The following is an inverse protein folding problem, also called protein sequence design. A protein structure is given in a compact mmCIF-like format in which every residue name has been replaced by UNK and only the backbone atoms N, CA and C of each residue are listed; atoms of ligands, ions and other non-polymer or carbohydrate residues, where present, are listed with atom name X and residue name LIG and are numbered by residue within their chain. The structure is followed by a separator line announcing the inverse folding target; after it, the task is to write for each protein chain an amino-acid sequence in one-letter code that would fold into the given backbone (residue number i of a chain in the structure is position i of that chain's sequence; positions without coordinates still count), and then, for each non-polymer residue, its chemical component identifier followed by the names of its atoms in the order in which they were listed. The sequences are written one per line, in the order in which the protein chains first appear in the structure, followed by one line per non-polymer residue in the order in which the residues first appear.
data_IF_291454037246
#
_entry.id   IF_291454037246
#
_cell.length_a   1.000
_cell.length_b   1.000
_cell.length_c   1.000
_cell.angle_alpha   90.00
_cell.angle_beta   90.00
_cell.angle_gamma   90.00
#
_symmetry.space_group_name_H-M   'P 1'
#
loop_
_entity.id
_entity.type
_entity.pdbx_description
1 polymer ?
#
# COMPACT_ATOMS: atom_id res chain seq x y z
N UNK A 1 2.99 -8.90 15.75
CA UNK A 1 2.28 -8.04 16.27
C UNK A 1 2.93 -6.21 15.72
N UNK A 2 1.89 -5.87 14.45
CA UNK A 2 2.99 -4.71 14.78
C UNK A 2 2.14 -3.98 13.32
N UNK A 3 2.97 -2.62 13.12
CA UNK A 3 2.14 -1.68 12.20
C UNK A 3 3.19 -1.25 11.36
N UNK A 4 2.88 -2.03 10.00
CA UNK A 4 4.10 -1.75 8.86
C UNK A 4 3.50 -0.71 7.45
N UNK A 5 3.53 0.44 7.63
CA UNK A 5 3.25 1.97 7.13
C UNK A 5 4.10 2.22 5.43
N UNK A 6 2.81 1.73 4.36
CA UNK A 6 3.22 1.60 3.58
C UNK A 6 3.16 2.83 2.81
N UNK A 7 3.99 3.40 1.73
CA UNK A 7 3.19 4.41 1.09
C UNK A 7 3.74 3.63 -0.83
N UNK A 8 2.21 4.00 -1.59
CA UNK A 8 2.27 3.58 -2.63
C UNK A 8 2.10 4.55 -3.45
N UNK A 9 2.03 4.48 -4.95
CA UNK A 9 1.79 5.59 -6.28
C UNK A 9 0.27 4.40 -6.91
N UNK A 10 -0.66 5.24 -6.82
CA UNK A 10 -1.87 5.19 -7.87
C UNK A 10 -1.72 5.56 -8.67
N UNK A 11 -1.26 5.11 -10.17
CA UNK A 11 -1.31 5.95 -11.60
C UNK A 11 -2.46 6.20 -11.90
N UNK A 12 -1.93 6.93 -13.09
CA UNK A 12 -3.33 7.53 -13.97
C UNK A 12 -3.33 6.61 -14.73
N UNK A 13 -3.27 5.80 -14.45
CA UNK A 13 -4.22 4.54 -14.83
C UNK A 13 -5.16 4.15 -13.92
N UNK A 14 -4.89 3.90 -12.54
CA UNK A 14 -5.43 3.64 -11.62
C UNK A 14 -4.88 2.24 -11.26
N UNK A 15 -3.61 1.79 -11.78
CA UNK A 15 -3.15 0.66 -10.72
C UNK A 15 -2.28 1.21 -9.80
N UNK A 16 -1.95 0.57 -9.14
CA UNK A 16 -1.03 0.12 -8.03
C UNK A 16 0.61 0.38 -8.53
N UNK A 17 1.25 1.23 -8.97
CA UNK A 17 2.77 1.35 -9.35
C UNK A 17 3.87 1.11 -7.96
N UNK A 18 4.62 2.01 -7.78
CA UNK A 18 5.65 1.70 -7.10
C UNK A 18 5.20 1.34 -5.61
N UNK A 19 5.69 0.58 -4.60
CA UNK A 19 5.68 0.15 -3.50
C UNK A 19 6.15 0.22 -2.59
N UNK A 20 6.41 0.92 -1.80
CA UNK A 20 7.78 1.52 -0.35
C UNK A 20 7.34 1.25 0.90
N UNK A 21 8.18 0.56 1.34
CA UNK A 21 7.66 0.38 3.20
C UNK A 21 8.64 1.38 3.65
N UNK A 22 7.75 2.36 4.16
CA UNK A 22 8.44 3.34 5.13
C UNK A 22 8.52 3.50 6.40
N UNK A 23 7.72 2.48 7.26
CA UNK A 23 8.39 2.11 8.91
C UNK A 23 8.17 0.58 8.60
N UNK A 24 9.45 -0.18 9.12
CA UNK A 24 9.31 -1.53 8.73
C UNK A 24 9.01 -2.10 10.54
N UNK A 25 8.65 -3.14 10.50
CA UNK A 25 8.63 -3.70 11.57
C UNK A 25 9.24 -4.97 11.28
N UNK A 26 9.53 -6.22 10.78
CA UNK A 26 10.09 -7.08 10.98
C UNK A 26 9.93 -7.65 9.22
N UNK A 27 10.88 -8.48 8.13
CA UNK A 27 11.09 -8.41 6.72
C UNK A 27 10.00 -9.60 6.70
N UNK A 28 9.00 -9.98 7.66
CA UNK A 28 8.21 -11.20 6.64
C UNK A 28 6.97 -10.36 6.82
N UNK A 29 6.87 -9.60 7.64
CA UNK A 29 5.79 -8.71 7.93
C UNK A 29 5.34 -7.52 6.73
N UNK A 30 6.95 -6.98 6.43
CA UNK A 30 7.11 -5.99 5.51
C UNK A 30 6.87 -6.66 4.03
N UNK A 31 6.67 -8.12 3.74
CA UNK A 31 7.00 -8.87 2.47
C UNK A 31 5.21 -9.08 2.16
N UNK A 32 5.06 -9.26 3.55
CA UNK A 32 3.40 -9.32 3.51
C UNK A 32 2.16 -8.20 3.04
N UNK A 33 2.74 -7.09 3.60
CA UNK A 33 2.43 -5.66 3.74
C UNK A 33 2.52 -5.33 2.11
N UNK A 34 3.89 -5.81 1.50
CA UNK A 34 4.01 -5.37 0.18
C UNK A 34 2.78 -5.97 -0.70
N UNK A 35 2.89 -7.30 -0.60
CA UNK A 35 2.01 -8.30 -1.58
C UNK A 35 0.88 -8.05 -1.64
N UNK A 36 0.16 -7.20 -0.16
CA UNK A 36 -1.49 -6.57 -0.15
C UNK A 36 -1.60 -5.64 -0.78
N UNK A 37 -0.87 -4.47 -1.06
CA UNK A 37 -0.86 -3.49 -1.96
C UNK A 37 -0.74 -3.85 -3.32
N UNK A 38 0.21 -4.62 -3.43
CA UNK A 38 0.04 -4.91 -5.06
C UNK A 38 -1.16 -5.96 -5.43
N UNK A 39 -1.77 -6.42 -4.60
CA UNK A 39 -2.94 -6.78 -4.78
C UNK A 39 -4.26 -6.22 -5.09
N UNK A 40 -3.91 -5.04 -4.71
CA UNK A 40 -5.36 -4.52 -4.74
C UNK A 40 -5.92 -4.14 -6.16
N UNK A 41 -7.36 -4.20 -5.77
CA UNK A 41 -8.20 -3.93 -7.03
C UNK A 41 -7.43 -2.37 -7.72
N UNK A 42 -7.61 -1.87 -9.12
CA UNK A 42 -7.74 -0.66 -9.68
C UNK A 42 -8.28 0.60 -8.92
N UNK A 43 -7.50 1.63 -8.88
CA UNK A 43 -8.70 2.32 -8.39
C UNK A 43 -9.07 3.32 -9.72
N UNK A 44 -10.08 4.42 -9.01
CA UNK A 44 -10.23 5.62 -9.82
C UNK A 44 -9.26 6.37 -9.55
N UNK A 45 -8.19 7.45 -10.66
CA UNK A 45 -7.18 7.71 -10.56
C UNK A 45 -7.31 9.14 -10.11
N UNK A 46 -6.86 9.92 -9.30
CA UNK A 46 -7.07 10.91 -8.63
C UNK A 46 -6.66 12.35 -10.27
N UNK A 47 -7.61 13.12 -10.18
CA UNK A 47 -7.57 14.43 -11.53
C UNK A 47 -6.90 15.46 -10.81
N UNK A 48 -6.25 16.29 -11.76
CA UNK A 48 -6.24 17.68 -11.43
C UNK A 48 -6.46 18.32 -12.98
N UNK A 49 -7.09 19.36 -12.56
CA UNK A 49 -7.56 20.07 -14.32
C UNK A 49 -7.87 18.94 -15.25
N UNK A 50 -8.93 18.36 -15.00
CA UNK A 50 -9.89 17.20 -15.84
C UNK A 50 -8.86 16.13 -16.40
N UNK A 51 -7.17 16.00 -15.57
CA UNK A 51 -6.61 15.15 -16.50
C UNK A 51 -6.14 14.25 -15.00
N UNK A 52 -5.90 12.59 -15.48
CA UNK A 52 -5.86 12.21 -14.42
C UNK A 52 -4.31 12.15 -13.88
N UNK A 53 -3.93 12.19 -13.07
CA UNK A 53 -2.47 12.01 -12.44
C UNK A 53 -2.12 11.03 -11.41
N UNK A 54 -0.56 10.84 -11.28
CA UNK A 54 -0.04 9.79 -10.21
C UNK A 54 -0.38 10.50 -9.02
N UNK A 55 -0.88 9.59 -8.09
CA UNK A 55 -1.33 10.24 -6.60
C UNK A 55 -0.66 9.21 -5.31
N UNK A 56 0.19 9.72 -4.64
CA UNK A 56 0.69 8.97 -3.49
C UNK A 56 0.02 8.63 -2.10
N UNK A 57 0.10 7.56 -2.04
CA UNK A 57 -0.50 6.90 -0.60
C UNK A 57 0.01 6.68 0.02
N UNK A 58 -0.59 7.01 1.73
CA UNK A 58 0.20 6.21 2.76
C UNK A 58 -0.58 5.70 3.61
N UNK A 59 -0.52 3.92 3.54
CA UNK A 59 -0.93 2.94 4.56
C UNK A 59 -0.68 2.64 5.18
N UNK A 60 -1.21 2.47 6.41
CA UNK A 60 -0.51 2.13 7.91
C UNK A 60 -1.38 0.64 7.38
N UNK A 61 -0.70 -0.38 7.57
CA UNK A 61 -1.24 -2.44 7.82
C UNK A 61 -1.19 -2.40 9.25
N UNK A 62 -2.14 -3.03 10.16
CA UNK A 62 -1.56 -3.52 11.67
C UNK A 62 -1.91 -4.84 11.19
N UNK A 63 -0.70 -6.06 11.75
CA UNK A 63 -0.79 -6.95 11.87
C UNK A 63 -1.15 -7.47 13.34
N UNK A 64 -1.84 -8.83 13.22
CA UNK A 64 -2.19 -9.08 14.64
C UNK A 64 -1.91 -10.67 14.79
N UNK A 65 -0.96 -11.01 16.03
CA UNK A 65 -0.87 -12.46 15.79
C UNK A 65 -1.99 -12.97 16.15
N UNK A 66 -2.23 -13.79 15.56
CA UNK A 66 -3.46 -14.82 16.13
C UNK A 66 -3.40 -16.15 17.03
N UNK A 67 -4.43 -15.39 18.37
CA UNK A 67 -4.23 -16.56 19.20
C UNK A 67 -3.97 -17.90 19.28
N UNK A 68 -3.12 -18.65 19.41
CA UNK A 68 -3.06 -20.22 19.48
C UNK A 68 -3.80 -20.72 20.51
N UNK A 69 -5.30 -21.08 19.86
CA UNK A 69 -6.21 -21.66 20.37
C UNK A 69 -6.39 -22.92 20.32
#
# INVERSE_FOLDING_TARGET
QGRVIVQFVVTKNGSVGEVKVIRSVDRDLDKEAIRLCKSLPKFIPGKMNGQAVNVWYTLPITFKLQGLN
#
